data_IF_920070471632
#
_entry.id   IF_920070471632
#
_cell.length_a   1.000
_cell.length_b   1.000
_cell.length_c   1.000
_cell.angle_alpha   90.00
_cell.angle_beta   90.00
_cell.angle_gamma   90.00
#
_symmetry.space_group_name_H-M   'P 1'
#
loop_
_entity.id
_entity.type
_entity.pdbx_description
1 polymer ?
#
# COMPACT_ATOMS: atom_id res chain seq x y z
N UNK A 1 -15.43 -14.13 3.40
CA UNK A 1 -16.11 -13.41 4.23
C UNK A 1 -15.51 -11.91 4.40
N UNK A 2 -16.09 -10.59 4.00
CA UNK A 2 -15.65 -9.27 3.74
C UNK A 2 -14.48 -8.73 3.24
N UNK A 3 -14.16 -9.10 1.88
CA UNK A 3 -13.57 -8.12 0.72
C UNK A 3 -12.41 -7.22 1.15
N UNK A 4 -10.99 -8.15 0.49
CA UNK A 4 -9.73 -7.00 0.55
C UNK A 4 -10.19 -5.62 -0.10
N UNK A 5 -11.36 -5.16 -0.06
CA UNK A 5 -11.65 -4.19 -1.13
C UNK A 5 -12.05 -2.84 0.02
N UNK A 6 -11.91 -2.91 1.13
CA UNK A 6 -12.08 -1.61 2.18
C UNK A 6 -10.67 -1.28 3.24
N UNK A 7 -10.47 -0.52 2.81
CA UNK A 7 -9.08 0.30 4.10
C UNK A 7 -9.94 0.24 5.40
N UNK A 8 -9.66 -0.98 6.41
CA UNK A 8 -9.89 -0.78 7.53
C UNK A 8 -9.56 0.56 8.53
N UNK A 9 -8.99 1.64 7.90
CA UNK A 9 -8.76 2.90 9.11
C UNK A 9 -9.42 3.63 8.77
N UNK A 10 -10.24 3.70 7.35
CA UNK A 10 -11.70 4.97 7.36
C UNK A 10 -12.46 3.96 6.86
N UNK A 11 -12.99 2.92 6.53
CA UNK A 11 -13.78 2.08 6.52
C UNK A 11 -14.31 2.44 5.09
N UNK A 12 -13.76 3.27 4.25
CA UNK A 12 -14.28 3.30 2.94
C UNK A 12 -13.65 2.26 1.91
N UNK A 13 -14.85 2.42 0.95
CA UNK A 13 -14.04 0.78 -0.32
C UNK A 13 -12.70 1.82 -0.76
N UNK A 14 -11.97 0.94 -1.33
CA UNK A 14 -10.91 1.24 -2.38
C UNK A 14 -11.57 1.73 -3.76
N UNK A 15 -11.21 2.84 -4.91
CA UNK A 15 -11.28 3.18 -5.78
C UNK A 15 -10.34 3.35 -6.35
N UNK A 16 -10.40 2.96 -7.99
CA UNK A 16 -9.73 3.30 -8.96
C UNK A 16 -9.16 4.65 -9.37
N UNK A 17 -7.96 4.91 -9.38
CA UNK A 17 -7.32 6.28 -9.50
C UNK A 17 -6.43 6.81 -7.55
N UNK A 18 -7.02 5.84 -6.49
CA UNK A 18 -6.81 6.28 -5.57
C UNK A 18 -5.36 5.76 -4.99
N UNK A 19 -4.48 6.22 -4.57
CA UNK A 19 -3.32 5.63 -3.81
C UNK A 19 -3.23 4.87 -2.76
N UNK A 20 -2.79 3.57 -2.88
CA UNK A 20 -2.86 2.75 -1.84
C UNK A 20 -1.70 2.02 -1.92
N UNK A 21 -1.24 1.64 -0.38
CA UNK A 21 -0.24 1.41 0.20
C UNK A 21 -0.18 -0.58 0.30
N UNK A 22 0.26 -1.10 -0.04
CA UNK A 22 0.30 -2.98 0.69
C UNK A 22 1.92 -3.31 1.18
N UNK A 23 1.39 -3.60 2.58
CA UNK A 23 2.57 -3.24 3.66
C UNK A 23 2.80 -5.15 3.25
N UNK A 24 4.36 -4.57 3.08
CA UNK A 24 5.26 -6.63 2.38
C UNK A 24 5.26 -7.06 3.44
N UNK A 25 5.51 -6.78 4.47
CA UNK A 25 5.33 -7.83 5.58
C UNK A 25 4.33 -8.92 6.01
N UNK A 26 3.33 -8.68 5.48
CA UNK A 26 2.02 -9.10 5.67
C UNK A 26 0.85 -9.10 4.94
N UNK A 27 0.77 -8.45 3.39
CA UNK A 27 0.58 -7.99 1.99
C UNK A 27 -0.78 -7.34 2.62
N UNK A 28 -1.38 -6.52 3.62
CA UNK A 28 -2.60 -5.88 3.74
C UNK A 28 -2.36 -4.49 3.06
N UNK A 29 -3.53 -4.33 2.30
CA UNK A 29 -3.73 -3.20 1.52
C UNK A 29 -4.15 -2.08 2.38
N UNK A 30 -4.14 -1.27 2.51
CA UNK A 30 -4.55 0.57 2.67
C UNK A 30 -4.21 1.81 1.97
N UNK A 31 -5.40 2.65 1.87
CA UNK A 31 -5.09 3.87 1.58
C UNK A 31 -3.97 4.38 2.02
N UNK A 32 -2.90 5.22 1.10
CA UNK A 32 -1.39 5.17 1.42
C UNK A 32 -1.70 6.77 2.75
N UNK A 33 -2.62 7.50 2.46
CA UNK A 33 -2.71 8.67 3.53
C UNK A 33 -3.18 8.02 4.89
N UNK A 34 -4.08 6.53 5.02
CA UNK A 34 -4.63 6.53 5.82
C UNK A 34 -3.26 5.20 6.94
N UNK A 35 -2.43 4.64 6.15
CA UNK A 35 -1.58 3.92 6.65
C UNK A 35 -0.41 4.62 7.22
N UNK A 36 -0.24 5.55 5.93
CA UNK A 36 1.35 6.65 6.30
C UNK A 36 0.95 7.02 8.21
N UNK A 37 -0.55 7.91 8.01
CA UNK A 37 -0.44 8.50 9.20
C UNK A 37 -0.70 7.70 10.37
N UNK A 38 -1.03 6.32 10.83
CA UNK A 38 -0.42 5.15 11.45
C UNK A 38 0.09 4.89 11.78
N UNK A 39 1.29 4.64 10.76
CA UNK A 39 2.58 3.96 10.66
C UNK A 39 3.44 5.05 11.12
N UNK A 40 3.00 6.31 11.23
CA UNK A 40 3.86 7.82 12.30
C UNK A 40 3.82 7.50 13.45
N UNK A 41 2.32 6.71 14.35
CA UNK A 41 1.99 6.32 15.77
C UNK A 41 2.68 5.04 16.16
N UNK A 42 1.92 4.31 15.21
CA UNK A 42 1.94 2.98 15.83
C UNK A 42 3.34 1.78 14.28
N UNK A 43 4.16 2.00 14.34
CA UNK A 43 5.41 0.51 13.32
C UNK A 43 4.31 -0.37 13.19
N UNK A 44 3.33 -0.75 12.64
CA UNK A 44 2.39 -2.28 12.93
C UNK A 44 1.38 -1.83 11.91
N UNK A 45 0.74 -3.01 10.98
CA UNK A 45 -0.38 -3.50 10.22
C UNK A 45 -1.20 -2.97 11.59
N UNK A 46 -2.31 -2.24 10.83
CA UNK A 46 -3.95 -2.43 12.01
C UNK A 46 -4.14 -3.26 11.62
N UNK A 47 -4.49 -4.11 10.84
CA UNK A 47 -5.44 -5.38 10.70
C UNK A 47 -4.60 -6.41 11.75
N UNK A 48 -3.40 -7.06 11.32
CA UNK A 48 -2.84 -8.42 11.99
C UNK A 48 -1.73 -7.71 12.87
N UNK A 49 -1.49 -6.57 13.40
CA UNK A 49 -0.53 -5.82 14.16
C UNK A 49 1.03 -6.51 13.34
N UNK A 50 1.12 -7.29 12.29
CA UNK A 50 2.39 -7.61 12.46
C UNK A 50 3.68 -6.09 11.84
N UNK A 51 4.87 -5.89 12.87
CA UNK A 51 6.09 -4.69 12.77
C UNK A 51 5.91 -4.50 11.25
N UNK A 52 6.01 -3.12 11.06
CA UNK A 52 6.11 -2.44 9.82
C UNK A 52 7.83 -2.30 9.83
N UNK A 53 9.01 -2.73 9.43
CA UNK A 53 10.19 -2.39 9.53
C UNK A 53 10.26 -1.32 8.02
N UNK A 54 10.74 -0.39 8.08
CA UNK A 54 10.91 0.52 6.84
C UNK A 54 12.22 0.01 7.11
N UNK A 55 13.18 -0.07 5.90
CA UNK A 55 13.65 -0.91 5.17
C UNK A 55 14.31 0.65 5.06
N UNK A 56 15.40 1.50 5.63
CA UNK A 56 15.99 2.21 4.99
C UNK A 56 16.72 2.17 3.96
N UNK A 57 16.52 1.62 3.01
CA UNK A 57 17.25 1.30 1.57
C UNK A 57 18.46 2.51 1.40
N UNK A 58 19.45 2.41 1.49
CA UNK A 58 20.60 3.15 0.89
C UNK A 58 19.49 4.46 -0.32
N UNK A 59 20.52 5.81 0.08
CA UNK A 59 19.36 6.43 -1.14
C UNK A 59 19.83 6.07 -2.28
N UNK A 60 18.80 5.54 -3.25
CA UNK A 60 18.86 5.49 -4.46
C UNK A 60 19.18 6.86 -5.32
N UNK A 61 20.51 6.62 -5.29
CA UNK A 61 21.15 7.57 -6.37
C UNK A 61 20.55 7.08 -7.92
N UNK A 62 19.68 7.68 -8.72
CA UNK A 62 18.97 7.55 -10.02
C UNK A 62 20.12 8.07 -10.93
N UNK A 63 20.89 7.51 -11.82
CA UNK A 63 21.36 7.81 -13.10
C UNK A 63 21.10 7.11 -14.85
N UNK A 64 19.77 7.58 -14.92
CA UNK A 64 19.29 7.39 -16.54
C UNK A 64 19.01 6.06 -16.85
N UNK A 65 17.70 5.77 -17.20
CA UNK A 65 16.97 5.23 -17.75
C UNK A 65 15.58 5.26 -17.92
N UNK A 66 14.81 5.69 -18.82
CA UNK A 66 13.37 6.04 -18.46
C UNK A 66 12.52 5.19 -17.88
N UNK A 67 12.08 5.26 -16.46
CA UNK A 67 10.95 4.07 -16.09
C UNK A 67 9.95 5.19 -15.07
N UNK A 68 8.73 5.82 -15.44
CA UNK A 68 7.89 6.27 -14.89
C UNK A 68 7.73 5.90 -13.73
N UNK A 69 8.40 6.53 -12.28
CA UNK A 69 7.95 6.71 -11.25
C UNK A 69 6.57 5.78 -10.71
N UNK A 70 6.60 4.89 -10.87
CA UNK A 70 5.06 3.89 -10.53
C UNK A 70 5.65 2.80 -10.14
N UNK A 71 5.80 2.64 -8.58
CA UNK A 71 5.65 1.55 -7.52
C UNK A 71 4.70 2.10 -6.63
N UNK A 72 3.79 2.59 -6.95
CA UNK A 72 2.79 3.52 -6.55
C UNK A 72 0.91 3.12 -7.07
N UNK A 73 1.02 1.58 -7.00
CA UNK A 73 -0.06 1.49 -7.33
C UNK A 73 -1.64 1.89 -7.34
N UNK A 74 -2.00 2.76 -7.92
CA UNK A 74 -3.72 3.54 -8.26
C UNK A 74 -4.21 1.82 -7.72
N UNK A 75 -5.36 1.99 -6.93
CA UNK A 75 -6.09 0.55 -6.71
C UNK A 75 -6.64 0.56 -8.02
N UNK A 76 -6.45 -0.72 -8.98
CA UNK A 76 -6.85 -0.91 -10.00
C UNK A 76 -8.03 -1.41 -9.42
N UNK A 77 -9.35 -1.07 -9.67
CA UNK A 77 -10.74 -2.15 -9.31
C UNK A 77 -11.52 -2.99 -10.36
N UNK A 78 -10.25 -3.53 -11.34
CA UNK A 78 -10.48 -4.37 -12.46
C UNK A 78 -11.77 -5.70 -11.90
N UNK A 79 -12.87 -5.68 -12.44
CA UNK A 79 -13.70 -6.69 -11.98
C UNK A 79 -13.41 -8.08 -12.34
N UNK A 80 -12.28 -8.10 -12.82
CA UNK A 80 -11.96 -9.89 -13.15
C UNK A 80 -10.28 -9.70 -12.91
N UNK A 81 -10.19 -10.38 -12.49
CA UNK A 81 -8.42 -11.08 -11.82
C UNK A 81 -7.49 -9.46 -11.17
N UNK A 82 -7.06 -10.01 -9.60
CA UNK A 82 -5.68 -9.66 -9.00
C UNK A 82 -4.32 -10.47 -9.88
N UNK A 83 -4.19 -9.72 -10.59
CA UNK A 83 -2.52 -10.26 -11.21
C UNK A 83 -1.48 -9.31 -10.75
N UNK A 84 -0.63 -9.88 -9.82
CA UNK A 84 0.39 -8.89 -9.62
C UNK A 84 1.24 -9.49 -10.64
N UNK A 85 1.59 -8.33 -11.74
CA UNK A 85 2.81 -8.11 -12.67
C UNK A 85 3.51 -6.79 -11.65
#
# INVERSE_FOLDING_TARGET
MLADTHCVVCLDAFRSGQWCRKLTACGHVFHRRCVDTWLLKVAACPTCRTSVRFNAGPPVQDSALGSTFAQFRACETDSNAVTLL
#
